data_IF_979548694267
#
_entry.id   IF_979548694267
#
_cell.length_a   1.000
_cell.length_b   1.000
_cell.length_c   1.000
_cell.angle_alpha   90.00
_cell.angle_beta   90.00
_cell.angle_gamma   90.00
#
_symmetry.space_group_name_H-M   'P 1'
#
loop_
_entity.id
_entity.type
_entity.pdbx_description
1 polymer ?
#
# COMPACT_ATOMS: atom_id res chain seq x y z
N UNK A 1 -29.13 9.08 16.19
CA UNK A 1 -28.28 8.55 15.70
C UNK A 1 -26.99 8.08 16.10
N UNK A 2 -26.75 7.29 16.72
CA UNK A 2 -25.02 6.83 17.40
C UNK A 2 -23.96 7.11 16.17
N UNK A 3 -23.32 8.04 16.46
CA UNK A 3 -21.82 7.89 15.82
C UNK A 3 -20.90 7.06 16.28
N UNK A 4 -21.03 6.05 15.53
CA UNK A 4 -19.95 5.38 15.77
C UNK A 4 -19.01 5.47 15.45
N UNK A 5 -18.02 6.45 16.32
CA UNK A 5 -16.63 6.49 16.53
C UNK A 5 -15.55 5.27 16.24
N UNK A 6 -15.16 5.09 15.48
CA UNK A 6 -14.38 3.61 15.67
C UNK A 6 -13.20 3.44 16.73
N UNK A 7 -13.31 2.41 17.79
CA UNK A 7 -12.55 2.27 19.04
C UNK A 7 -11.30 2.04 18.67
N UNK A 8 -10.39 3.00 18.52
CA UNK A 8 -8.97 2.89 18.09
C UNK A 8 -7.96 1.70 18.53
N UNK A 9 -8.96 1.23 19.81
CA UNK A 9 -7.86 -0.18 20.42
C UNK A 9 -8.45 -1.67 19.96
N UNK A 10 -9.32 -1.53 19.08
CA UNK A 10 -9.85 -2.52 18.43
C UNK A 10 -10.00 -2.35 17.08
N UNK A 11 -8.62 -1.89 16.05
CA UNK A 11 -8.58 -1.39 15.02
C UNK A 11 -7.45 -2.81 14.03
N UNK A 12 -7.20 -3.45 14.60
CA UNK A 12 -6.41 -4.96 14.63
C UNK A 12 -6.90 -5.77 14.54
N UNK A 13 -8.20 -5.97 15.19
CA UNK A 13 -9.60 -7.07 15.31
C UNK A 13 -10.51 -6.22 14.34
N UNK A 14 -10.68 -5.72 14.12
CA UNK A 14 -12.18 -5.06 13.10
C UNK A 14 -11.35 -5.43 11.78
N UNK A 15 -12.75 -5.75 11.09
CA UNK A 15 -12.24 -5.53 9.42
C UNK A 15 -12.12 -4.52 8.93
N UNK A 16 -11.02 -4.32 8.11
CA UNK A 16 -11.12 -2.84 6.93
C UNK A 16 -12.20 -2.02 7.07
N UNK A 17 -12.14 -0.64 6.79
CA UNK A 17 -13.59 -0.22 6.67
C UNK A 17 -13.79 -0.03 5.45
N UNK A 18 -13.14 -0.92 4.32
CA UNK A 18 -13.76 -1.17 3.09
C UNK A 18 -14.83 -2.33 2.90
N UNK A 19 -14.49 -3.12 4.38
CA UNK A 19 -15.85 -4.01 5.10
C UNK A 19 -16.78 -3.52 5.82
N UNK A 20 -17.27 -2.22 6.02
CA UNK A 20 -18.54 -1.66 6.63
C UNK A 20 -19.32 -1.37 5.42
N UNK A 21 -20.11 -1.66 5.47
CA UNK A 21 -21.62 -0.87 4.61
C UNK A 21 -21.92 0.58 5.38
N UNK A 22 -21.05 1.27 5.33
CA UNK A 22 -20.91 2.12 6.02
C UNK A 22 -20.59 2.92 4.76
N UNK A 23 -21.77 3.51 4.09
CA UNK A 23 -21.34 5.01 3.09
C UNK A 23 -19.51 5.32 2.42
N UNK A 24 -19.63 5.22 1.39
CA UNK A 24 -19.19 6.08 0.39
C UNK A 24 -18.37 7.55 1.72
N UNK A 25 -17.83 7.37 2.63
CA UNK A 25 -16.62 8.59 2.76
C UNK A 25 -15.43 8.21 1.70
N UNK A 26 -15.34 9.14 0.70
CA UNK A 26 -14.64 8.92 -0.02
C UNK A 26 -13.05 9.39 0.39
N UNK A 27 -12.04 8.15 0.33
CA UNK A 27 -10.98 8.61 0.58
C UNK A 27 -10.77 9.79 0.22
N UNK A 28 -9.88 10.54 0.93
CA UNK A 28 -9.12 11.64 1.00
C UNK A 28 -8.03 11.89 0.00
N UNK A 29 -7.76 10.61 -0.37
CA UNK A 29 -6.87 10.72 -1.45
C UNK A 29 -7.04 9.68 -2.68
N UNK A 30 -6.60 9.83 -3.97
CA UNK A 30 -6.54 8.54 -4.52
C UNK A 30 -5.77 7.22 -4.44
N UNK A 31 -6.93 6.59 -4.63
CA UNK A 31 -6.28 5.18 -4.23
C UNK A 31 -7.00 3.99 -5.29
N UNK A 32 -6.47 3.11 -5.37
CA UNK A 32 -6.47 1.35 -6.17
C UNK A 32 -5.85 0.76 -5.42
N UNK A 33 -6.39 -0.45 -5.95
CA UNK A 33 -6.57 -2.53 -5.78
C UNK A 33 -5.20 -2.87 -6.67
N UNK A 34 -5.64 -1.96 -7.94
CA UNK A 34 -5.00 -2.99 -8.93
C UNK A 34 -3.74 -2.05 -9.69
N UNK A 35 -2.95 -2.56 -9.80
CA UNK A 35 -0.91 -1.87 -10.06
C UNK A 35 -1.39 -1.81 -11.13
N UNK A 36 -1.84 -1.91 -12.35
CA UNK A 36 -1.74 -1.70 -13.78
C UNK A 36 -2.88 -0.36 -13.45
N UNK A 37 -4.14 -0.24 -13.02
CA UNK A 37 -5.06 1.08 -13.00
C UNK A 37 -4.02 2.02 -12.01
N UNK A 38 -3.67 1.80 -11.30
CA UNK A 38 -3.14 2.56 -10.54
C UNK A 38 -1.87 3.75 -10.92
N UNK A 39 -1.01 2.83 -12.08
CA UNK A 39 0.18 3.17 -12.40
C UNK A 39 -0.60 3.63 -13.76
N UNK A 40 -1.24 3.44 -14.08
CA UNK A 40 -1.94 4.42 -15.59
C UNK A 40 -2.24 5.77 -15.00
N UNK A 41 -3.26 5.63 -14.37
CA UNK A 41 -3.76 6.61 -13.47
C UNK A 41 -2.33 7.58 -13.10
N UNK A 42 -1.25 7.27 -12.33
CA UNK A 42 -0.30 7.84 -11.96
C UNK A 42 0.56 8.66 -13.40
N UNK A 43 0.69 7.82 -14.25
CA UNK A 43 1.29 8.27 -15.31
C UNK A 43 0.42 9.61 -16.53
N UNK A 44 -1.04 9.24 -16.73
CA UNK A 44 -1.67 10.25 -17.33
C UNK A 44 -1.68 11.62 -16.30
N UNK A 45 -1.46 11.42 -14.61
CA UNK A 45 -1.87 12.38 -14.08
C UNK A 45 -0.02 12.91 -13.91
N UNK A 46 0.98 12.56 -14.25
CA UNK A 46 2.66 12.84 -13.61
C UNK A 46 2.58 12.83 -12.22
N UNK A 47 2.20 12.08 -11.48
CA UNK A 47 1.93 12.15 -10.02
C UNK A 47 2.71 10.48 -9.94
N UNK A 48 3.77 10.84 -8.40
CA UNK A 48 4.58 9.76 -7.93
C UNK A 48 3.60 9.04 -6.91
N UNK A 49 3.84 7.74 -7.18
CA UNK A 49 2.81 6.34 -6.18
C UNK A 49 3.47 5.64 -5.10
N UNK A 50 2.90 5.69 -4.06
CA UNK A 50 2.96 4.92 -3.08
C UNK A 50 2.35 3.50 -2.97
N UNK A 51 3.00 2.26 -2.98
CA UNK A 51 3.34 0.86 -3.28
C UNK A 51 2.78 0.63 -1.88
N UNK A 52 1.58 0.05 -1.20
CA UNK A 52 0.90 0.07 -0.03
C UNK A 52 1.01 -1.42 -0.01
N UNK A 53 2.40 -2.19 0.25
CA UNK A 53 2.13 -4.06 0.73
C UNK A 53 1.33 -4.08 2.27
N UNK A 54 0.28 -4.83 1.94
CA UNK A 54 -0.71 -4.63 2.70
C UNK A 54 -1.75 -5.88 2.92
N UNK A 55 -2.21 -6.90 3.69
CA UNK A 55 -2.84 -7.18 3.98
C UNK A 55 -4.41 -7.02 4.67
N UNK A 56 -5.47 -8.13 4.49
CA UNK A 56 -7.04 -8.21 4.91
C UNK A 56 -6.71 -8.30 6.54
N UNK A 57 -6.02 -9.43 6.23
CA UNK A 57 -5.66 -9.63 8.39
C UNK A 57 -4.51 -9.37 8.73
N UNK A 58 -3.51 -8.18 7.88
CA UNK A 58 -2.91 -6.92 8.84
C UNK A 58 -3.55 -5.94 9.79
N UNK A 59 -2.69 -6.52 11.04
CA UNK A 59 -2.90 -6.05 12.08
C UNK A 59 -2.34 -4.16 12.25
N UNK A 60 -1.01 -4.48 12.10
CA UNK A 60 0.00 -3.26 11.88
C UNK A 60 -0.55 -2.54 10.92
N UNK A 61 -1.39 -3.12 9.55
CA UNK A 61 -1.55 -2.00 8.09
C UNK A 61 -2.87 -0.90 9.42
N UNK A 62 -3.65 -1.69 9.64
CA UNK A 62 -4.97 -0.58 10.11
C UNK A 62 -4.20 -0.06 11.30
N UNK A 63 -3.34 -0.26 12.49
CA UNK A 63 -2.77 0.46 12.82
C UNK A 63 -2.27 1.75 12.44
N UNK A 64 -1.59 1.62 10.83
CA UNK A 64 -1.14 2.96 10.22
C UNK A 64 -2.25 3.63 10.06
N UNK A 65 -3.16 3.15 8.90
CA UNK A 65 -4.33 3.33 8.70
C UNK A 65 -5.26 4.20 9.67
N UNK A 66 -5.50 3.83 11.07
CA UNK A 66 -5.82 4.54 12.09
C UNK A 66 -4.86 5.45 12.59
N UNK A 67 -3.73 4.95 12.74
CA UNK A 67 -3.16 6.27 13.89
C UNK A 67 -2.39 7.03 12.83
N UNK A 68 -1.97 6.88 11.77
CA UNK A 68 -1.07 7.58 10.74
C UNK A 68 -1.71 8.21 9.58
N UNK A 69 -2.41 7.70 8.63
CA UNK A 69 -2.60 7.87 7.89
C UNK A 69 -4.17 8.76 8.27
N UNK A 70 -4.93 8.66 9.53
CA UNK A 70 -5.98 9.46 9.96
C UNK A 70 -5.49 11.17 9.88
N UNK A 71 -4.27 11.21 10.03
CA UNK A 71 -3.57 12.39 10.04
C UNK A 71 -3.68 13.51 9.54
N UNK A 72 -3.84 14.94 9.92
CA UNK A 72 -4.24 15.90 8.78
C UNK A 72 -3.33 16.04 8.04
N UNK A 73 -1.87 16.70 8.79
CA UNK A 73 -0.54 16.31 7.98
C UNK A 73 -0.50 15.49 7.12
N UNK A 74 -0.43 14.23 7.47
CA UNK A 74 -0.03 12.96 6.74
C UNK A 74 -0.66 13.09 5.70
N UNK A 75 -2.43 12.94 5.54
CA UNK A 75 -3.36 12.89 4.87
C UNK A 75 -2.93 14.31 3.53
N UNK A 76 -2.56 14.96 3.73
CA UNK A 76 -2.02 16.34 3.01
C UNK A 76 -1.30 15.63 2.14
N UNK A 77 0.04 15.36 2.83
CA UNK A 77 1.42 14.86 1.85
C UNK A 77 0.76 13.61 1.22
N UNK A 78 -0.08 12.72 1.71
CA UNK A 78 -0.55 11.72 0.95
C UNK A 78 -1.64 11.82 -0.36
N UNK A 79 -1.85 12.92 -0.31
CA UNK A 79 -2.94 13.51 -1.73
C UNK A 79 -2.03 13.23 -2.77
N UNK A 80 -0.57 13.85 -2.22
CA UNK A 80 0.06 14.03 -3.65
C UNK A 80 0.76 13.17 -3.79
N UNK A 81 -0.08 11.53 -3.60
CA UNK A 81 0.85 10.65 -4.49
C UNK A 81 -0.54 9.72 -4.74
N UNK A 82 -0.34 9.10 -5.94
CA UNK A 82 -1.47 7.61 -5.97
C UNK A 82 -1.14 7.04 -5.42
N UNK A 83 -2.23 6.33 -4.72
CA UNK A 83 -1.79 5.18 -3.33
C UNK A 83 -2.12 3.90 -4.28
N UNK A 84 -1.11 2.59 -3.97
CA UNK A 84 -1.43 1.41 -4.65
C UNK A 84 -1.38 0.38 -3.14
N UNK A 85 -2.72 -0.38 -2.84
CA UNK A 85 -2.67 -0.96 -2.20
C UNK A 85 -2.54 -2.48 -2.91
N UNK A 86 -1.91 -3.22 -2.70
CA UNK A 86 -1.35 -4.77 -3.16
C UNK A 86 -1.53 -5.46 -1.96
N UNK A 87 -2.67 -6.26 -1.57
CA UNK A 87 -3.30 -7.19 -0.58
C UNK A 87 -2.32 -8.54 -0.81
N UNK A 88 -1.24 -8.69 -0.11
CA UNK A 88 -0.31 -10.17 -0.30
C UNK A 88 -0.93 -11.43 0.24
N UNK A 89 -2.20 -11.39 0.99
CA UNK A 89 -3.29 -12.21 2.15
C UNK A 89 -4.51 -12.64 0.69
N UNK A 90 -4.45 -11.34 -0.44
CA UNK A 90 -5.71 -11.95 -1.25
C UNK A 90 -6.14 -13.49 -1.53
N UNK A 91 -7.09 -14.08 -1.42
CA UNK A 91 -7.21 -15.27 -2.10
C UNK A 91 -8.16 -15.15 -3.13
N UNK A 92 -8.78 -14.49 -4.01
CA UNK A 92 -9.07 -14.01 -5.19
C UNK A 92 -8.21 -15.06 -5.87
N UNK A 93 -8.39 -15.69 -6.93
CA UNK A 93 -7.85 -16.77 -7.92
C UNK A 93 -7.20 -16.02 -8.89
N UNK A 94 -6.00 -16.01 -9.58
CA UNK A 94 -5.66 -15.66 -10.88
C UNK A 94 -6.79 -16.34 -11.90
N UNK A 95 -6.72 -16.09 -13.59
CA UNK A 95 -7.29 -16.57 -14.20
C UNK A 95 -5.78 -17.86 -14.75
N UNK A 96 -6.43 -18.88 -15.30
CA UNK A 96 -5.39 -19.71 -15.68
C UNK A 96 -4.34 -19.28 -16.40
N UNK A 97 -4.18 -18.63 -17.30
CA UNK A 97 -3.46 -17.93 -18.42
C UNK A 97 -2.54 -17.11 -17.50
N UNK A 98 -2.50 -16.46 -16.24
CA UNK A 98 -1.85 -15.67 -15.44
C UNK A 98 -0.91 -16.68 -14.50
N UNK A 99 -1.20 -18.09 -14.39
CA UNK A 99 -0.49 -18.68 -13.19
C UNK A 99 1.00 -18.83 -13.72
N UNK A 100 1.93 -18.88 -13.04
CA UNK A 100 3.17 -19.26 -13.22
C UNK A 100 4.00 -19.79 -11.57
N UNK A 101 4.73 -20.40 -12.10
CA UNK A 101 6.31 -20.82 -10.86
C UNK A 101 7.00 -19.58 -10.92
N UNK A 102 7.32 -19.75 -9.30
CA UNK A 102 8.29 -18.55 -8.96
C UNK A 102 9.10 -19.57 -7.62
N UNK A 103 10.65 -19.09 -7.82
CA UNK A 103 11.54 -19.46 -6.45
C UNK A 103 11.95 -18.14 -5.93
N UNK A 104 11.31 -16.58 -5.90
CA UNK A 104 11.73 -15.60 -5.67
C UNK A 104 11.64 -15.65 -3.97
N UNK A 105 11.11 -16.56 -2.99
CA UNK A 105 11.19 -17.14 -1.51
C UNK A 105 12.29 -17.91 -1.32
N UNK A 106 13.19 -18.33 -2.15
CA UNK A 106 14.48 -19.39 -2.28
C UNK A 106 13.24 -20.89 -1.99
N UNK A 107 12.42 -20.60 -2.43
CA UNK A 107 11.57 -22.41 -2.40
C UNK A 107 10.41 -21.97 -3.97
N UNK A 108 10.54 -23.45 -4.65
CA UNK A 108 9.89 -23.22 -5.98
C UNK A 108 8.37 -23.38 -5.54
N UNK A 109 7.65 -22.33 -5.71
CA UNK A 109 5.55 -22.68 -5.79
C UNK A 109 4.99 -22.23 -7.06
N UNK A 110 3.46 -22.52 -6.95
CA UNK A 110 2.98 -22.01 -8.21
C UNK A 110 2.35 -20.65 -7.31
N UNK A 111 2.19 -19.62 -8.44
CA UNK A 111 1.53 -18.49 -8.12
C UNK A 111 0.22 -18.25 -8.55
N UNK A 112 -1.29 -18.80 -8.05
CA UNK A 112 -2.56 -18.61 -8.06
C UNK A 112 -3.31 -17.97 -7.97
N UNK A 113 -2.90 -16.69 -6.69
CA UNK A 113 -3.94 -16.20 -6.44
C UNK A 113 -3.13 -15.07 -6.89
N UNK A 114 -3.96 -13.60 -6.50
CA UNK A 114 -3.48 -12.13 -6.26
C UNK A 114 -2.51 -12.24 -5.28
N UNK A 115 -3.01 -12.65 -3.87
CA UNK A 115 -2.30 -12.38 -2.94
C UNK A 115 -0.57 -12.60 -3.26
N UNK A 116 -0.99 -14.13 -3.91
CA UNK A 116 0.58 -14.95 -3.95
C UNK A 116 1.64 -13.97 -5.15
N UNK A 117 0.21 -13.53 -6.25
CA UNK A 117 1.44 -12.86 -7.11
C UNK A 117 1.98 -11.23 -6.46
N UNK A 118 1.48 -10.57 -5.53
CA UNK A 118 2.19 -9.73 -4.88
C UNK A 118 2.86 -9.78 -3.84
N UNK A 119 2.60 -11.02 -3.31
CA UNK A 119 3.72 -11.44 -2.21
C UNK A 119 4.98 -11.99 -2.98
N UNK A 120 5.05 -12.25 -4.13
CA UNK A 120 6.44 -12.93 -5.25
C UNK A 120 6.88 -11.69 -5.65
N UNK A 121 5.81 -10.37 -6.11
CA UNK A 121 6.68 -9.68 -6.66
C UNK A 121 7.53 -8.73 -5.70
N UNK A 122 6.98 -8.94 -4.68
CA UNK A 122 7.36 -7.95 -3.21
C UNK A 122 9.00 -8.78 -3.06
N UNK A 123 9.07 -9.73 -2.86
CA UNK A 123 10.13 -10.74 -2.85
C UNK A 123 11.23 -10.79 -3.82
N UNK A 124 10.20 -10.68 -4.71
CA UNK A 124 10.96 -10.95 -6.36
C UNK A 124 12.41 -9.30 -6.05
N UNK A 125 11.46 -8.71 -5.78
CA UNK A 125 11.86 -7.14 -6.09
C UNK A 125 12.61 -5.94 -5.22
N UNK A 126 11.65 -6.66 -3.86
CA UNK A 126 12.13 -6.30 -2.55
C UNK A 126 12.92 -6.50 -1.91
N UNK A 127 13.17 -8.05 -1.91
CA UNK A 127 14.15 -9.38 -1.11
C UNK A 127 13.50 -9.48 0.13
N UNK A 128 12.02 -8.62 0.31
CA UNK A 128 10.84 -8.48 1.72
C UNK A 128 9.59 -9.59 1.83
N UNK A 129 9.12 -9.65 2.75
CA UNK A 129 7.85 -10.08 2.39
C UNK A 129 6.95 -9.77 3.90
N UNK A 130 7.63 -8.54 4.13
CA UNK A 130 6.85 -7.90 5.83
C UNK A 130 5.31 -7.14 4.80
N UNK A 131 4.62 -6.71 5.88
CA UNK A 131 3.39 -6.02 6.00
C UNK A 131 3.31 -5.05 7.38
N UNK A 132 2.45 -3.81 7.00
CA UNK A 132 3.08 -2.80 5.83
C UNK A 132 4.71 -2.88 5.45
N UNK A 133 4.66 -2.81 4.22
CA UNK A 133 5.68 -1.79 3.79
C UNK A 133 5.47 -1.10 2.88
N UNK A 134 5.80 0.01 2.47
CA UNK A 134 5.70 1.61 1.73
C UNK A 134 7.07 1.76 0.86
N UNK A 135 6.82 1.86 -0.28
CA UNK A 135 8.00 1.76 -1.39
C UNK A 135 7.46 2.93 -2.53
N UNK A 136 8.08 3.97 -2.34
CA UNK A 136 7.71 5.18 -3.42
C UNK A 136 8.83 5.16 -4.38
N UNK A 137 7.44 5.14 -5.81
CA UNK A 137 8.30 5.20 -7.15
C UNK A 137 7.84 6.56 -7.57
N UNK A 138 8.70 6.33 -9.42
CA UNK A 138 7.79 7.80 -10.04
C UNK A 138 6.84 6.68 -10.87
N UNK A 139 7.12 7.50 -12.08
CA UNK A 139 5.84 6.99 -13.65
C UNK A 139 6.73 6.23 -14.45
N UNK A 140 8.89 6.24 -14.36
CA UNK A 140 9.19 5.39 -14.99
C UNK A 140 9.29 4.03 -13.97
N UNK A 141 8.57 3.73 -12.67
CA UNK A 141 9.06 2.64 -11.45
C UNK A 141 10.28 2.57 -11.13
N UNK A 142 10.80 4.02 -10.78
CA UNK A 142 12.14 4.05 -10.14
C UNK A 142 12.17 4.64 -8.73
N UNK A 143 12.20 4.12 -8.00
CA UNK A 143 12.63 4.14 -6.49
C UNK A 143 12.99 5.59 -6.11
N UNK A 144 12.08 6.51 -5.66
CA UNK A 144 11.92 7.46 -4.89
C UNK A 144 12.87 7.65 -3.53
N UNK A 145 12.81 6.66 -2.74
CA UNK A 145 13.34 6.72 -1.40
C UNK A 145 13.87 4.96 -1.07
N UNK A 146 14.57 4.85 0.11
CA UNK A 146 14.51 3.85 0.25
C UNK A 146 13.19 3.41 1.12
N UNK A 147 12.54 1.61 0.73
CA UNK A 147 11.55 1.41 1.23
C UNK A 147 11.04 1.01 2.86
N UNK A 148 10.17 1.56 3.82
CA UNK A 148 10.04 1.35 5.18
C UNK A 148 8.78 0.59 5.17
N UNK A 149 9.07 -0.33 6.53
CA UNK A 149 7.94 -1.25 7.14
C UNK A 149 7.43 -0.12 8.53
N UNK A 150 6.57 -1.15 8.85
CA UNK A 150 5.72 -0.87 10.57
C UNK A 150 6.82 -0.08 11.17
N UNK A 151 8.00 -0.35 11.96
CA UNK A 151 8.88 0.02 12.91
C UNK A 151 9.06 1.72 12.17
N UNK A 152 9.18 1.84 11.43
CA UNK A 152 9.73 3.28 10.77
C UNK A 152 8.22 4.19 11.11
N UNK A 153 7.45 3.64 10.34
CA UNK A 153 6.20 4.11 9.86
C UNK A 153 5.08 4.85 10.99
N UNK A 154 5.27 4.14 12.23
CA UNK A 154 4.18 4.29 13.02
C UNK A 154 4.33 5.43 13.58
N UNK A 155 5.91 6.16 13.07
CA UNK A 155 6.08 7.42 13.81
C UNK A 155 5.48 8.46 12.46
N UNK A 156 4.53 9.24 12.78
CA UNK A 156 3.94 9.93 12.07
C UNK A 156 5.32 11.14 11.34
N UNK A 157 6.09 11.75 12.54
CA UNK A 157 6.87 12.57 11.95
C UNK A 157 8.07 11.92 10.90
N UNK A 158 8.36 10.81 11.12
CA UNK A 158 9.02 9.79 9.90
C UNK A 158 8.43 9.33 8.74
N UNK A 159 7.35 8.90 8.98
CA UNK A 159 6.11 8.80 7.56
C UNK A 159 6.08 10.02 6.89
N UNK A 160 6.11 11.23 7.31
CA UNK A 160 5.71 12.44 6.47
C UNK A 160 7.25 12.78 6.27
N UNK A 161 8.43 12.79 6.55
CA UNK A 161 9.74 12.83 6.04
C UNK A 161 10.21 12.02 4.98
N UNK A 162 9.49 10.30 5.15
CA UNK A 162 9.56 9.76 3.64
C UNK A 162 9.00 10.26 2.82
N UNK A 163 7.38 10.41 3.04
CA UNK A 163 7.09 11.15 1.79
C UNK A 163 7.59 12.28 1.06
N UNK A 164 7.88 13.11 2.12
CA UNK A 164 8.49 14.71 1.18
C UNK A 164 9.85 14.36 0.85
N UNK A 165 10.83 13.07 1.14
CA UNK A 165 11.88 13.38 0.50
C UNK A 165 11.80 12.16 -0.59
N UNK A 166 10.54 11.33 -0.78
CA UNK A 166 9.66 10.91 -2.31
C UNK A 166 9.78 12.21 -3.31
N UNK A 167 8.77 13.08 -2.60
CA UNK A 167 8.38 13.93 -3.78
C UNK A 167 9.68 14.71 -4.19
N UNK A 168 10.53 15.38 -3.37
CA UNK A 168 11.87 15.49 -3.70
C UNK A 168 12.59 15.05 -4.78
N UNK A 169 13.04 14.04 -4.69
CA UNK A 169 13.65 13.22 -5.56
C UNK A 169 12.71 12.79 -6.68
N UNK A 170 11.06 12.63 -6.50
CA UNK A 170 10.73 12.73 -7.91
C UNK A 170 10.88 13.95 -8.90
N UNK A 171 11.41 15.24 -8.52
CA UNK A 171 10.93 16.31 -8.96
C UNK A 171 12.49 16.46 -9.67
N UNK A 172 13.31 15.94 -8.69
CA UNK A 172 14.75 15.80 -9.64
C UNK A 172 14.77 14.93 -10.74
N UNK A 173 14.01 13.96 -10.86
CA UNK A 173 14.46 12.83 -11.88
C UNK A 173 13.20 13.42 -12.84
N UNK A 174 12.38 14.14 -13.32
CA UNK A 174 11.70 15.01 -13.70
C UNK A 174 12.94 15.39 -14.91
#
# INVERSE_FOLDING_TARGET
MLSYKSVKLLSGIVPPTSYNFKTKNEEPFIHFKDYKEGMKYAKENNMPVLLDFTGFGCVNCRKIEDNVWSDEMVTDVLKKYVIISLYVDDRKALPQTEWYTSNATGKEREVKTVGQKWSDFQAKYFKTNSQPQYILINTKEQLLNQPVAYDFSKSKENYISFLECGLKMNEQLK
#
